data_IF_055519243992
#
_entry.id   IF_055519243992
#
_cell.length_a   1.000
_cell.length_b   1.000
_cell.length_c   1.000
_cell.angle_alpha   90.00
_cell.angle_beta   90.00
_cell.angle_gamma   90.00
#
_symmetry.space_group_name_H-M   'P 1'
#
loop_
_entity.id
_entity.type
_entity.pdbx_description
1 polymer ?
#
# COMPACT_ATOMS: atom_id res chain seq x y z
N UNK A 1 4.32 -3.11 5.21
CA UNK A 1 5.46 -3.57 3.97
C UNK A 1 4.64 -5.22 3.63
N UNK A 2 4.05 -6.42 4.62
CA UNK A 2 4.12 -7.62 3.74
C UNK A 2 3.21 -7.73 2.59
N UNK A 3 2.45 -6.92 2.05
CA UNK A 3 1.80 -6.56 0.21
C UNK A 3 2.79 -6.35 -0.36
N UNK A 4 3.43 -5.76 -0.26
CA UNK A 4 4.80 -5.29 -1.23
C UNK A 4 5.77 -6.25 -1.33
N UNK A 5 5.93 -6.60 -0.30
CA UNK A 5 7.45 -8.17 -0.50
C UNK A 5 6.57 -9.33 -0.93
N UNK A 6 5.36 -9.24 -0.62
CA UNK A 6 4.66 -10.81 -1.71
C UNK A 6 4.77 -10.16 -3.04
N UNK A 7 4.35 -8.87 -3.36
CA UNK A 7 4.14 -8.31 -4.85
C UNK A 7 5.29 -8.12 -5.61
N UNK A 8 6.65 -8.01 -4.79
CA UNK A 8 8.37 -7.09 -5.38
C UNK A 8 8.94 -7.65 -4.08
N UNK A 9 9.08 -9.10 -4.43
CA UNK A 9 10.12 -9.64 -3.37
C UNK A 9 11.52 -8.92 -3.94
N UNK A 10 12.01 -8.36 -4.97
CA UNK A 10 13.59 -8.01 -5.48
C UNK A 10 13.27 -6.61 -5.31
N UNK A 11 12.12 -6.06 -4.34
CA UNK A 11 12.69 -4.76 -4.30
C UNK A 11 13.10 -4.76 -2.78
N UNK A 12 14.23 -3.97 -2.56
CA UNK A 12 15.06 -3.40 -1.87
C UNK A 12 14.15 -2.80 -0.39
N UNK A 13 13.12 -3.21 0.15
CA UNK A 13 12.47 -3.01 1.44
C UNK A 13 13.24 -2.89 2.17
N UNK A 14 12.50 -1.52 3.46
CA UNK A 14 13.41 -1.60 4.83
C UNK A 14 12.61 -2.59 5.74
N UNK A 15 13.38 -3.36 6.44
CA UNK A 15 12.92 -4.71 7.22
C UNK A 15 12.38 -4.20 8.64
N UNK A 16 12.74 -3.14 9.24
CA UNK A 16 12.49 -2.20 10.40
C UNK A 16 11.64 -1.06 10.10
N UNK A 17 10.46 -0.48 11.18
CA UNK A 17 10.19 0.78 11.30
C UNK A 17 11.00 1.66 11.84
N UNK A 18 11.03 3.21 11.66
CA UNK A 18 11.80 4.18 11.79
C UNK A 18 12.31 4.31 13.37
N UNK A 19 11.42 3.72 14.29
CA UNK A 19 11.16 4.28 15.72
C UNK A 19 10.95 2.87 16.49
N UNK A 20 11.23 2.98 17.64
CA UNK A 20 10.98 1.68 18.77
C UNK A 20 9.50 1.86 19.16
N UNK A 21 8.86 2.85 18.87
CA UNK A 21 7.31 2.81 19.65
C UNK A 21 6.62 1.80 18.89
N UNK A 22 5.45 1.77 19.57
CA UNK A 22 4.59 0.76 19.21
C UNK A 22 3.54 1.13 17.95
N UNK A 23 3.47 0.24 16.70
CA UNK A 23 2.55 0.68 15.93
C UNK A 23 1.19 1.39 16.40
N UNK A 24 0.78 2.05 16.08
CA UNK A 24 -0.33 3.10 15.79
C UNK A 24 -1.58 2.44 15.64
N UNK A 25 -2.49 1.93 16.73
CA UNK A 25 -3.76 1.06 16.11
C UNK A 25 -4.43 1.57 14.82
N UNK A 26 -4.36 0.24 14.18
CA UNK A 26 -5.71 0.47 12.34
C UNK A 26 -7.31 1.08 13.23
N UNK A 27 -7.14 2.49 12.82
CA UNK A 27 -8.47 3.00 12.99
C UNK A 27 -9.44 2.31 11.59
N UNK A 28 -10.95 2.25 11.64
CA UNK A 28 -11.18 1.53 10.78
C UNK A 28 -12.31 2.98 10.33
N UNK A 29 -12.60 2.80 9.28
CA UNK A 29 -13.48 3.82 8.55
C UNK A 29 -14.54 3.18 7.52
N UNK A 30 -15.69 4.19 8.20
CA UNK A 30 -16.72 3.96 7.43
C UNK A 30 -16.90 4.00 5.77
N UNK A 31 -17.58 3.15 5.29
CA UNK A 31 -17.86 3.42 4.10
C UNK A 31 -18.92 3.48 3.36
N UNK A 32 -19.95 3.33 4.40
CA UNK A 32 -21.49 3.17 4.34
C UNK A 32 -21.95 4.38 3.49
N UNK A 33 -21.39 5.69 3.34
CA UNK A 33 -21.99 6.75 2.53
C UNK A 33 -21.60 6.55 0.84
N UNK A 34 -20.36 5.90 0.99
CA UNK A 34 -19.83 5.67 -0.36
C UNK A 34 -20.72 4.66 -0.95
N UNK A 35 -20.99 3.38 -0.46
CA UNK A 35 -21.69 2.23 -1.11
C UNK A 35 -22.98 3.00 -1.37
N UNK A 36 -23.46 3.72 -1.01
CA UNK A 36 -24.65 4.12 -0.58
C UNK A 36 -25.20 5.23 -2.15
N UNK A 37 -23.49 5.63 -2.25
CA UNK A 37 -23.17 6.40 -3.70
C UNK A 37 -22.88 5.22 -5.22
N UNK A 38 -22.54 4.23 -4.66
CA UNK A 38 -22.45 3.08 -5.83
C UNK A 38 -20.92 3.29 -6.21
N UNK A 39 -20.42 3.64 -5.33
CA UNK A 39 -18.87 3.69 -4.82
C UNK A 39 -18.16 2.81 -4.27
N UNK A 40 -17.16 1.45 -4.73
CA UNK A 40 -15.99 1.06 -4.73
C UNK A 40 -14.84 1.07 -4.30
N UNK A 41 -14.34 1.08 -3.37
CA UNK A 41 -12.93 1.18 -3.11
C UNK A 41 -11.74 0.32 -4.09
N UNK A 42 -11.05 0.42 -4.60
CA UNK A 42 -9.89 -0.43 -5.06
C UNK A 42 -9.05 -0.83 -3.74
N UNK A 43 -9.31 -2.36 -4.11
CA UNK A 43 -7.81 -3.11 -3.04
C UNK A 43 -7.08 -2.40 -3.12
N UNK A 44 -6.53 -2.24 -1.62
CA UNK A 44 -5.02 -1.77 -1.16
C UNK A 44 -3.98 -2.56 -1.92
N UNK A 45 -4.14 -3.49 -1.97
CA UNK A 45 -2.40 -4.47 -2.92
C UNK A 45 -2.91 -4.12 -4.59
N UNK A 46 -3.94 -3.54 -4.95
CA UNK A 46 -4.31 -2.91 -6.65
C UNK A 46 -3.79 -1.92 -6.64
N UNK A 47 -4.29 -1.26 -6.09
CA UNK A 47 -3.63 0.51 -6.10
C UNK A 47 -2.08 0.49 -5.60
N UNK A 48 -1.81 -0.28 -4.37
CA UNK A 48 0.08 -0.44 -4.52
C UNK A 48 0.63 -1.11 -5.61
N UNK A 49 0.09 -2.03 -6.44
CA UNK A 49 0.76 -2.44 -7.27
C UNK A 49 0.96 -1.44 -8.13
N UNK A 50 -0.37 -0.56 -8.82
CA UNK A 50 -0.03 -0.04 -9.98
C UNK A 50 0.75 1.68 -9.55
N UNK A 51 0.51 1.94 -8.78
CA UNK A 51 1.48 3.04 -8.09
C UNK A 51 3.00 2.60 -7.98
N UNK A 52 3.57 1.36 -7.81
CA UNK A 52 4.73 0.75 -7.90
C UNK A 52 5.32 0.46 -9.25
N UNK A 53 4.26 0.34 -10.44
CA UNK A 53 4.47 0.37 -12.14
C UNK A 53 5.01 2.02 -11.76
N UNK A 54 4.15 3.06 -11.57
CA UNK A 54 3.87 3.98 -12.18
C UNK A 54 5.04 4.34 -11.58
N UNK A 55 5.83 3.70 -10.75
CA UNK A 55 7.05 4.60 -9.92
C UNK A 55 8.41 4.35 -10.82
N UNK A 56 8.42 2.82 -11.39
CA UNK A 56 9.31 1.96 -11.57
C UNK A 56 9.47 3.28 -13.31
N UNK A 57 8.26 3.32 -14.19
CA UNK A 57 8.25 3.99 -15.25
C UNK A 57 8.34 5.37 -14.93
N UNK A 58 8.52 6.22 -14.01
CA UNK A 58 9.21 6.86 -13.79
C UNK A 58 10.44 7.36 -13.30
N UNK A 59 11.73 6.36 -13.39
CA UNK A 59 12.44 5.79 -13.01
C UNK A 59 13.09 6.08 -11.51
N UNK A 60 11.45 6.15 -10.92
CA UNK A 60 12.23 6.47 -9.22
C UNK A 60 12.14 4.91 -8.35
N UNK A 61 11.71 4.02 -8.98
CA UNK A 61 12.22 2.84 -8.38
C UNK A 61 13.08 1.67 -9.40
N UNK A 62 13.72 0.60 -9.10
CA UNK A 62 14.57 -0.06 -9.69
C UNK A 62 14.32 -1.10 -8.94
N UNK A 63 14.26 -2.41 -9.76
CA UNK A 63 14.52 -3.89 -9.12
C UNK A 63 14.25 -5.06 -10.82
#
# INVERSE_FOLDING_TARGET
MKILYKLYPALNLPAKCAGDKPYEPTCMVSQEKTRSLGIDFTPLEVSLKDNVESLRQKNCVSF
#
